data_IF_699529570139
#
_entry.id   IF_699529570139
#
_cell.length_a   1.000
_cell.length_b   1.000
_cell.length_c   1.000
_cell.angle_alpha   90.00
_cell.angle_beta   90.00
_cell.angle_gamma   90.00
#
_symmetry.space_group_name_H-M   'P 1'
#
loop_
_entity.id
_entity.type
_entity.pdbx_description
1 polymer ?
#
# COMPACT_ATOMS: atom_id res chain seq x y z
N UNK A 1 -6.57 -11.47 -33.09
CA UNK A 1 -6.55 -11.85 -31.76
C UNK A 1 -6.62 -10.87 -30.65
N UNK A 2 -7.57 -10.22 -29.69
CA UNK A 2 -7.79 -9.40 -28.67
C UNK A 2 -6.34 -9.65 -27.81
N UNK A 3 -5.63 -8.57 -27.71
CA UNK A 3 -4.29 -8.16 -26.98
C UNK A 3 -4.64 -8.44 -25.57
N UNK A 4 -4.59 -9.15 -24.30
CA UNK A 4 -5.02 -9.28 -23.37
C UNK A 4 -4.88 -8.26 -22.24
N UNK A 5 -3.60 -7.20 -22.49
CA UNK A 5 -3.77 -6.18 -21.77
C UNK A 5 -4.93 -5.31 -22.29
N UNK A 6 -5.73 -4.91 -22.65
CA UNK A 6 -6.65 -3.88 -23.31
C UNK A 6 -7.77 -4.73 -21.92
N UNK A 7 -8.07 -5.96 -21.17
CA UNK A 7 -8.63 -6.31 -20.63
C UNK A 7 -9.04 -5.64 -19.36
N UNK A 8 -7.67 -4.69 -19.03
CA UNK A 8 -7.43 -4.42 -18.13
C UNK A 8 -6.79 -2.36 -18.10
N UNK A 9 -7.76 -2.05 -18.47
CA UNK A 9 -7.88 -0.66 -18.53
C UNK A 9 -7.76 0.27 -17.11
N UNK A 10 -8.55 -0.50 -16.56
CA UNK A 10 -8.23 0.64 -15.12
C UNK A 10 -6.87 0.23 -14.15
N UNK A 11 -6.48 -1.24 -14.19
CA UNK A 11 -5.51 -1.49 -13.61
C UNK A 11 -4.02 -0.91 -14.24
N UNK A 12 -4.02 -0.70 -15.72
CA UNK A 12 -3.23 0.00 -16.58
C UNK A 12 -2.55 1.11 -16.46
N UNK A 13 -4.61 2.14 -16.01
CA UNK A 13 -4.41 3.46 -15.44
C UNK A 13 -4.03 3.91 -14.40
N UNK A 14 -4.19 3.27 -13.56
CA UNK A 14 -3.82 3.22 -11.93
C UNK A 14 -2.24 3.24 -11.73
N UNK A 15 -1.89 1.76 -12.76
CA UNK A 15 -0.03 2.11 -13.13
C UNK A 15 0.51 2.87 -13.38
N UNK A 16 -0.30 3.57 -14.43
CA UNK A 16 0.63 5.04 -15.09
C UNK A 16 0.61 5.65 -14.03
N UNK A 17 -0.56 6.01 -13.75
CA UNK A 17 -0.69 7.13 -12.42
C UNK A 17 0.51 6.97 -11.16
N UNK A 18 0.30 5.83 -11.19
CA UNK A 18 1.54 5.43 -9.93
C UNK A 18 3.11 5.99 -10.31
N UNK A 19 3.23 5.27 -11.62
CA UNK A 19 5.02 5.69 -11.80
C UNK A 19 4.56 7.27 -12.23
N UNK A 20 3.98 7.97 -12.75
CA UNK A 20 4.00 9.61 -13.19
C UNK A 20 4.22 9.93 -11.41
N UNK A 21 3.74 9.44 -10.63
CA UNK A 21 3.51 10.16 -8.61
C UNK A 21 5.19 9.81 -8.73
N UNK A 22 5.65 8.33 -8.55
CA UNK A 22 7.29 8.27 -8.31
C UNK A 22 7.66 8.99 -8.73
N UNK A 23 7.97 9.24 -10.25
CA UNK A 23 8.79 10.34 -11.05
C UNK A 23 8.70 11.26 -10.91
N UNK A 24 7.63 11.97 -10.59
CA UNK A 24 7.57 13.51 -10.29
C UNK A 24 7.63 13.55 -8.82
N UNK A 25 7.60 12.95 -8.05
CA UNK A 25 7.71 13.21 -6.62
C UNK A 25 8.91 13.19 -6.09
N UNK A 26 10.09 14.47 -5.32
CA UNK A 26 10.99 14.44 -4.88
C UNK A 26 11.09 13.68 -3.11
N UNK A 27 10.11 13.27 -2.80
CA UNK A 27 10.46 12.51 -1.32
C UNK A 27 11.09 11.07 -1.31
N UNK A 28 12.57 11.04 -0.57
CA UNK A 28 12.63 9.68 -0.52
C UNK A 28 11.80 8.66 -0.67
N UNK A 29 12.54 7.33 -0.67
CA UNK A 29 11.22 6.11 -1.22
C UNK A 29 10.26 5.85 0.18
N UNK A 30 11.32 5.83 0.78
CA UNK A 30 10.54 5.39 2.68
C UNK A 30 9.47 6.70 3.03
N UNK A 31 10.11 8.13 2.74
CA UNK A 31 9.31 9.00 2.76
C UNK A 31 7.38 8.53 1.94
N UNK A 32 7.67 8.55 0.95
CA UNK A 32 6.33 8.50 -0.36
C UNK A 32 5.60 7.47 0.19
N UNK A 33 6.81 6.13 1.34
CA UNK A 33 5.70 5.44 1.11
C UNK A 33 4.93 5.29 2.89
N UNK A 34 5.64 6.01 3.47
CA UNK A 34 4.87 6.46 4.91
C UNK A 34 3.62 7.45 4.68
N UNK A 35 3.92 8.68 3.85
CA UNK A 35 2.54 9.36 3.05
C UNK A 35 1.59 9.03 2.33
N UNK A 36 1.96 7.73 1.62
CA UNK A 36 0.95 6.89 1.09
C UNK A 36 0.05 6.24 1.78
N UNK A 37 0.82 4.95 3.00
CA UNK A 37 0.23 4.64 3.76
C UNK A 37 -0.72 5.27 4.57
N UNK A 38 0.06 6.51 5.23
CA UNK A 38 -1.36 7.24 6.23
C UNK A 38 -1.86 7.87 5.02
N UNK A 39 -2.49 8.40 3.97
CA UNK A 39 -3.28 8.27 3.06
C UNK A 39 -4.98 7.29 2.70
N UNK A 40 -4.09 6.12 3.06
CA UNK A 40 -4.35 4.66 2.78
C UNK A 40 -5.53 4.68 4.05
N UNK A 41 -4.95 4.89 5.18
CA UNK A 41 -5.68 4.67 6.25
C UNK A 41 -6.77 5.91 6.38
N UNK A 42 -6.25 7.12 6.06
CA UNK A 42 -7.19 8.22 5.76
C UNK A 42 -8.53 8.27 4.89
N UNK A 43 -8.62 7.29 3.70
CA UNK A 43 -9.47 7.02 2.89
C UNK A 43 -9.79 6.04 3.14
N UNK A 44 -9.70 5.16 4.17
CA UNK A 44 -10.13 3.73 4.51
C UNK A 44 -10.08 2.76 3.49
N UNK A 45 -8.97 2.72 3.13
CA UNK A 45 -8.53 1.69 1.58
C UNK A 45 -8.55 0.44 2.44
N UNK A 46 -8.80 -0.60 1.08
CA UNK A 46 -9.37 -1.79 1.43
C UNK A 46 -7.70 -2.70 1.06
N UNK A 47 -7.93 -4.24 1.72
CA UNK A 47 -6.55 -4.44 1.89
C UNK A 47 -5.44 -4.80 0.71
N UNK A 48 -6.37 -4.79 -0.25
CA UNK A 48 -5.59 -5.02 -1.78
C UNK A 48 -4.60 -3.40 -1.78
N UNK A 49 -5.29 -2.39 -1.62
CA UNK A 49 -4.22 -0.84 -2.18
C UNK A 49 -3.12 -1.36 -1.44
N UNK A 50 -3.32 -1.78 0.38
CA UNK A 50 -2.39 -1.68 1.39
C UNK A 50 -1.07 -3.19 0.25
N UNK A 51 -2.08 -3.96 0.27
CA UNK A 51 -1.08 -5.28 -0.65
C UNK A 51 0.22 -5.07 -1.26
N UNK A 52 -0.69 -3.81 -2.31
CA UNK A 52 0.42 -3.15 -3.36
C UNK A 52 1.79 -2.58 -3.16
N UNK A 53 1.30 -2.03 -1.91
CA UNK A 53 2.59 -1.13 -1.27
C UNK A 53 3.49 -2.06 -0.19
N UNK A 54 3.09 -3.23 -0.03
CA UNK A 54 3.99 -3.89 0.71
C UNK A 54 5.65 -4.62 0.27
N UNK A 55 5.45 -4.35 -0.67
CA UNK A 55 6.83 -4.73 -1.72
C UNK A 55 7.83 -3.70 -1.83
N UNK A 56 7.29 -2.89 -2.53
CA UNK A 56 7.95 -1.02 -2.01
C UNK A 56 8.45 -0.76 -0.63
N UNK A 57 7.36 -1.18 0.43
CA UNK A 57 8.12 -0.84 1.48
C UNK A 57 9.13 -1.32 1.77
N UNK A 58 9.16 -2.85 1.94
CA UNK A 58 10.17 -4.42 2.13
C UNK A 58 11.29 -3.75 1.54
N UNK A 59 11.48 -3.18 0.41
CA UNK A 59 12.47 -2.57 -0.34
C UNK A 59 12.98 -0.94 0.23
N UNK A 60 12.35 -0.03 0.63
CA UNK A 60 12.47 0.75 0.84
C UNK A 60 12.91 0.57 2.66
N UNK A 61 12.72 -0.55 3.05
CA UNK A 61 13.36 -0.82 4.28
C UNK A 61 12.12 -0.57 5.66
N UNK A 62 11.48 -0.43 5.48
CA UNK A 62 10.29 -0.11 6.02
C UNK A 62 9.92 -1.29 6.77
N UNK A 63 9.38 -1.33 8.21
CA UNK A 63 9.01 -2.31 9.21
C UNK A 63 7.62 -2.02 9.49
N UNK A 64 7.08 -3.38 10.33
CA UNK A 64 5.75 -3.00 10.79
C UNK A 64 5.51 -2.05 11.69
N UNK A 65 6.80 -2.22 11.90
CA UNK A 65 6.73 -0.88 13.33
C UNK A 65 6.91 0.71 12.68
N UNK A 66 6.98 0.86 11.52
CA UNK A 66 7.12 2.29 10.93
C UNK A 66 5.50 1.87 10.18
N UNK A 67 4.64 1.47 10.20
CA UNK A 67 3.37 1.37 9.56
C UNK A 67 3.05 1.30 11.12
N UNK A 68 2.79 0.89 11.83
CA UNK A 68 2.44 1.29 13.52
C UNK A 68 2.58 2.35 13.59
N UNK A 69 3.53 3.20 13.46
CA UNK A 69 4.11 4.49 13.71
C UNK A 69 3.21 5.72 12.76
N UNK A 70 3.01 5.44 11.90
CA UNK A 70 2.29 5.90 10.93
C UNK A 70 0.63 6.16 11.35
N UNK A 71 -0.02 4.86 12.15
CA UNK A 71 -1.11 5.36 12.16
C UNK A 71 -1.69 5.89 14.03
N UNK A 72 -0.07 5.76 15.04
CA UNK A 72 -0.13 6.72 15.85
C UNK A 72 -0.27 8.49 15.78
N UNK A 73 0.67 8.31 14.12
CA UNK A 73 0.83 9.85 14.08
C UNK A 73 -0.70 10.16 13.43
N UNK A 74 -1.54 9.64 12.63
CA UNK A 74 -2.66 10.20 12.13
C UNK A 74 -3.68 9.86 12.68
N UNK A 75 -3.90 9.48 14.11
CA UNK A 75 -4.84 8.79 14.66
C UNK A 75 -5.66 9.91 15.53
N UNK A 76 -4.98 11.80 15.70
CA UNK A 76 -5.99 12.46 15.95
C UNK A 76 -6.30 12.88 14.94
N UNK A 77 -6.08 12.59 13.57
CA UNK A 77 -6.99 13.75 12.25
C UNK A 77 -8.16 12.18 11.73
N UNK A 78 -7.86 11.48 12.01
CA UNK A 78 -8.21 10.21 10.71
C UNK A 78 -9.54 9.29 12.24
N UNK A 79 -9.37 9.53 13.77
CA UNK A 79 -10.05 9.22 14.45
C UNK A 79 -9.91 7.33 14.62
N UNK A 80 -10.88 6.89 15.04
CA UNK A 80 -10.35 5.79 15.99
C UNK A 80 -11.07 4.38 15.39
N UNK A 81 -12.20 4.81 14.80
CA UNK A 81 -12.90 3.93 14.05
C UNK A 81 -11.58 3.80 12.48
N UNK A 82 -11.30 4.54 12.14
CA UNK A 82 -10.66 4.64 11.05
C UNK A 82 -8.91 4.01 11.10
N UNK A 83 -8.32 4.18 12.53
CA UNK A 83 -6.68 3.44 12.50
C UNK A 83 -7.35 2.09 12.60
N UNK A 84 -8.70 1.87 13.93
CA UNK A 84 -8.53 0.21 13.93
C UNK A 84 -9.17 -0.89 12.34
N UNK A 85 -9.56 0.15 11.48
CA UNK A 85 -9.96 -0.67 10.29
C UNK A 85 -8.44 -0.56 9.47
N UNK A 86 -7.83 0.46 9.77
CA UNK A 86 -6.48 0.68 8.88
C UNK A 86 -5.29 -0.65 9.66
N UNK A 87 -5.35 -0.45 10.79
CA UNK A 87 -4.74 -1.91 11.84
C UNK A 87 -5.05 -3.49 10.77
N UNK A 88 -6.52 -3.63 10.78
CA UNK A 88 -7.09 -4.78 10.52
C UNK A 88 -7.18 -4.88 9.00
N UNK A 89 -6.62 -3.99 8.15
CA UNK A 89 -6.68 -4.29 6.48
C UNK A 89 -5.12 -3.88 6.14
N UNK A 90 -4.16 -3.51 7.09
CA UNK A 90 -3.03 -4.26 7.67
C UNK A 90 -2.52 -5.44 7.03
N UNK A 91 -2.62 -5.63 8.85
CA UNK A 91 -2.22 -6.98 9.02
C UNK A 91 -3.54 -8.65 7.79
N UNK A 92 -4.28 -7.90 7.12
CA UNK A 92 -4.91 -8.68 6.16
C UNK A 92 -3.87 -8.61 4.90
N UNK A 93 -3.48 -7.75 4.44
CA UNK A 93 -2.96 -7.41 3.66
C UNK A 93 -1.52 -8.06 3.94
N UNK A 94 -0.75 -8.02 4.83
CA UNK A 94 0.42 -9.04 4.99
C UNK A 94 -0.03 -10.80 4.73
N UNK A 95 -1.56 -11.01 5.48
CA UNK A 95 -1.24 -12.49 5.19
C UNK A 95 -1.60 -12.73 3.85
N UNK A 96 -2.07 -12.17 3.23
CA UNK A 96 -2.02 -12.21 2.04
C UNK A 96 -0.61 -12.28 0.95
N UNK A 97 -0.01 -11.76 1.10
CA UNK A 97 1.12 -11.44 1.09
C UNK A 97 2.14 -12.87 1.55
N UNK A 98 2.10 -12.91 2.51
CA UNK A 98 2.72 -14.48 2.91
C UNK A 98 2.15 -15.29 2.21
N UNK A 99 1.05 -15.77 1.83
CA UNK A 99 0.70 -16.87 1.11
C UNK A 99 0.97 -16.51 -0.27
N UNK A 100 1.38 -15.72 -0.73
CA UNK A 100 1.50 -15.55 -2.13
C UNK A 100 3.28 -16.13 -2.27
N UNK A 101 4.09 -15.89 -1.03
CA UNK A 101 5.38 -16.08 -1.17
C UNK A 101 5.47 -17.62 -0.98
N UNK A 102 4.39 -17.94 0.27
CA UNK A 102 4.42 -19.31 -0.06
C UNK A 102 4.21 -20.12 -0.80
N UNK A 103 3.71 -20.04 -1.86
CA UNK A 103 3.05 -20.82 -2.91
C UNK A 103 4.16 -20.63 -3.86
N UNK A 104 4.89 -19.02 -3.82
CA UNK A 104 5.91 -19.06 -4.83
C UNK A 104 7.09 -20.29 -4.57
N UNK A 105 7.09 -19.98 -3.13
CA UNK A 105 8.44 -20.92 -2.75
C UNK A 105 8.35 -22.84 -2.87
N UNK A 106 7.33 -22.91 -2.81
CA UNK A 106 6.58 -24.35 -3.49
C UNK A 106 6.98 -24.49 -5.14
#
# INVERSE_FOLDING_TARGET
MPDESQDTPVLDTIAAMTAVSVAECDLAPDALLLVRLAALAAVDARPVSYLLHIGPAAEAGLTIEDAQNVLVAVAPIIGTARVMSAALNIAEALELAIAVIEEDSE
#
